data_IF_664874681401
#
_entry.id   IF_664874681401
#
_cell.length_a   1.000
_cell.length_b   1.000
_cell.length_c   1.000
_cell.angle_alpha   90.00
_cell.angle_beta   90.00
_cell.angle_gamma   90.00
#
_symmetry.space_group_name_H-M   'P 1'
#
loop_
_entity.id
_entity.type
_entity.pdbx_description
1 polymer ?
#
# COMPACT_ATOMS: atom_id res chain seq x y z
N UNK A 1 13.71 5.81 11.27
CA UNK A 1 13.61 6.22 10.84
C UNK A 1 13.79 6.54 8.40
N UNK A 2 12.52 6.34 8.26
CA UNK A 2 12.74 6.46 6.62
C UNK A 2 11.94 6.92 6.07
N UNK A 3 12.70 7.00 5.02
CA UNK A 3 12.03 8.15 3.94
C UNK A 3 11.04 7.65 2.56
N UNK A 4 9.77 7.67 2.11
CA UNK A 4 9.12 6.59 1.06
C UNK A 4 8.12 7.66 0.69
N UNK A 5 8.47 7.40 -0.97
CA UNK A 5 7.29 7.77 -1.71
C UNK A 5 6.64 6.56 -2.39
N UNK A 6 5.46 6.48 -2.48
CA UNK A 6 4.68 5.63 -2.70
C UNK A 6 3.11 6.04 -3.37
N UNK A 7 2.80 5.28 -4.45
CA UNK A 7 1.22 5.36 -4.66
C UNK A 7 0.80 3.75 -4.55
N UNK A 8 -0.65 4.28 -4.08
CA UNK A 8 -1.12 3.41 -3.67
C UNK A 8 -2.84 3.26 -4.80
N UNK A 9 -2.60 1.66 -5.79
CA UNK A 9 -3.73 1.49 -6.09
C UNK A 9 -4.41 0.35 -5.73
N UNK A 10 -5.41 0.15 -5.97
CA UNK A 10 -6.74 -1.06 -5.89
C UNK A 10 -6.59 -1.50 -7.46
N UNK A 11 -6.34 -2.86 -7.53
CA UNK A 11 -6.82 -3.58 -8.54
C UNK A 11 -8.04 -4.69 -8.45
N UNK A 12 -9.06 -4.74 -9.20
CA UNK A 12 -10.05 -5.52 -9.46
C UNK A 12 -9.83 -6.85 -9.89
N UNK A 13 -10.27 -8.27 -9.17
CA UNK A 13 -10.23 -9.12 -9.55
C UNK A 13 -10.26 -9.39 -11.08
N UNK A 14 -11.74 -9.16 -10.97
CA UNK A 14 -12.75 -9.52 -12.63
C UNK A 14 -12.17 -8.42 -13.81
N UNK A 15 -11.74 -7.09 -13.63
CA UNK A 15 -12.26 -6.44 -14.62
C UNK A 15 -10.70 -6.10 -14.82
N UNK A 16 -9.52 -6.54 -14.02
CA UNK A 16 -8.29 -6.18 -14.08
C UNK A 16 -7.79 -4.45 -13.76
N UNK A 17 -8.91 -3.64 -13.73
CA UNK A 17 -8.84 -2.31 -13.81
C UNK A 17 -8.12 -1.74 -12.62
N UNK A 18 -7.01 -0.63 -12.58
CA UNK A 18 -6.31 -0.21 -12.02
C UNK A 18 -6.57 0.81 -11.46
N UNK A 19 -6.85 0.87 -10.04
CA UNK A 19 -7.89 2.63 -9.73
C UNK A 19 -6.87 3.03 -8.80
N UNK A 20 -6.08 4.09 -9.16
CA UNK A 20 -5.08 4.88 -7.86
C UNK A 20 -5.43 5.68 -6.51
N UNK A 21 -5.57 5.25 -6.02
CA UNK A 21 -6.20 5.85 -4.28
C UNK A 21 -5.53 6.79 -3.85
N UNK A 22 -4.37 6.52 -3.96
CA UNK A 22 -3.18 7.87 -3.10
C UNK A 22 -1.96 7.99 -4.15
N UNK A 23 -1.40 9.17 -4.02
CA UNK A 23 0.14 9.52 -4.51
C UNK A 23 0.59 10.49 -3.36
N UNK A 24 1.84 9.36 -2.76
CA UNK A 24 2.56 10.22 -1.73
C UNK A 24 3.83 10.58 -1.81
N UNK A 25 4.64 12.03 -1.65
CA UNK A 25 5.76 11.79 -1.35
C UNK A 25 6.65 12.31 -0.16
N UNK A 26 7.78 11.52 -0.32
CA UNK A 26 8.64 11.50 0.94
C UNK A 26 7.90 11.88 2.42
N UNK A 27 7.43 10.98 1.98
CA UNK A 27 6.85 10.73 3.82
C UNK A 27 7.50 9.91 4.62
N UNK A 28 7.71 10.28 5.82
CA UNK A 28 8.67 9.89 6.98
C UNK A 28 7.52 9.42 8.45
N UNK A 29 8.63 8.14 8.50
CA UNK A 29 7.92 6.99 9.42
C UNK A 29 9.35 6.75 10.14
N UNK A 30 8.61 6.03 11.14
CA UNK A 30 9.55 5.21 12.31
C UNK A 30 9.21 3.45 11.91
N UNK A 31 10.16 2.52 11.26
CA UNK A 31 9.82 1.29 10.95
C UNK A 31 9.38 0.32 12.13
N UNK A 32 8.30 -0.32 11.98
CA UNK A 32 7.66 -0.75 13.49
C UNK A 32 7.04 0.00 14.00
N UNK A 33 6.66 1.16 13.68
CA UNK A 33 5.75 1.91 15.11
C UNK A 33 4.12 2.00 14.54
N UNK A 34 4.54 1.35 13.21
CA UNK A 34 2.68 0.93 12.19
C UNK A 34 2.19 2.62 11.85
N UNK A 35 2.98 3.60 12.04
CA UNK A 35 2.21 4.72 11.24
C UNK A 35 2.23 5.09 10.29
N UNK A 36 2.46 3.69 9.14
CA UNK A 36 2.35 3.77 7.73
C UNK A 36 1.72 2.30 7.65
N UNK A 37 1.18 2.28 6.23
CA UNK A 37 0.21 1.18 5.93
C UNK A 37 1.07 -0.24 5.87
N UNK A 38 0.76 -0.95 6.46
CA UNK A 38 1.39 -2.82 7.32
C UNK A 38 2.58 -2.99 6.31
N UNK A 39 2.05 -2.81 4.71
CA UNK A 39 2.59 -3.68 3.74
C UNK A 39 3.98 -2.84 3.55
N UNK A 40 4.03 -1.36 3.45
CA UNK A 40 5.15 -0.38 3.63
C UNK A 40 5.96 -1.32 4.61
N UNK A 41 5.97 -0.55 6.23
CA UNK A 41 6.80 -0.56 6.76
C UNK A 41 7.03 -1.98 6.81
N UNK A 42 6.73 -3.01 6.11
CA UNK A 42 7.00 -4.35 6.33
C UNK A 42 8.25 -4.99 5.38
N UNK A 43 7.66 -3.88 4.03
CA UNK A 43 8.55 -4.13 2.36
C UNK A 43 10.09 -3.10 3.07
N UNK A 44 9.89 -2.30 3.60
CA UNK A 44 11.06 -1.21 3.89
C UNK A 44 12.25 -2.01 4.47
N UNK A 45 11.54 -2.77 5.63
CA UNK A 45 12.56 -3.74 6.22
C UNK A 45 13.76 -4.76 5.40
N UNK A 46 13.04 -5.08 4.34
CA UNK A 46 14.09 -6.02 3.38
C UNK A 46 14.50 -4.81 2.51
N UNK A 47 14.41 -3.46 2.14
CA UNK A 47 14.96 -3.10 1.35
C UNK A 47 16.09 -2.54 0.90
N UNK A 48 16.64 -2.05 0.21
CA UNK A 48 18.19 -1.06 0.19
C UNK A 48 17.69 0.37 -0.14
N UNK A 49 17.96 1.51 0.68
CA UNK A 49 18.71 3.21 0.20
C UNK A 49 18.57 3.04 -1.57
N UNK A 50 17.82 3.77 -2.16
CA UNK A 50 17.28 4.28 -3.45
C UNK A 50 16.84 3.00 -3.71
N UNK A 51 16.22 1.96 -3.34
CA UNK A 51 15.54 0.74 -4.19
C UNK A 51 13.67 1.18 -4.61
N UNK A 52 13.26 0.78 -5.67
CA UNK A 52 12.22 0.77 -6.13
C UNK A 52 10.91 -0.27 -5.62
N UNK A 53 10.62 -0.57 -5.29
CA UNK A 53 9.58 -1.72 -5.01
C UNK A 53 8.46 -1.74 -5.33
N UNK A 54 7.55 -3.24 -6.19
CA UNK A 54 6.29 -3.12 -6.34
C UNK A 54 5.57 -4.30 -5.38
N UNK A 55 4.94 -3.25 -4.57
CA UNK A 55 4.25 -4.61 -3.41
C UNK A 55 2.76 -5.13 -4.21
N UNK A 56 2.83 -6.54 -4.21
CA UNK A 56 1.13 -6.72 -4.53
C UNK A 56 0.83 -7.30 -3.12
N UNK A 57 -0.12 -6.68 -2.60
CA UNK A 57 -0.80 -7.50 -1.29
C UNK A 57 -2.30 -7.81 -1.21
N UNK A 58 -2.33 -8.58 -0.13
CA UNK A 58 -3.68 -8.31 0.22
C UNK A 58 -4.54 -7.50 0.97
N UNK A 59 -5.67 -7.06 0.91
CA UNK A 59 -6.31 -5.70 1.35
C UNK A 59 -5.90 -5.66 3.19
N UNK A 60 -5.68 -6.74 3.48
CA UNK A 60 -5.08 -7.48 4.82
C UNK A 60 -4.27 -6.92 5.47
N UNK A 61 -3.32 -6.53 4.78
CA UNK A 61 -2.04 -6.17 4.93
C UNK A 61 -2.16 -4.45 5.05
N UNK A 62 -3.05 -3.41 4.80
CA UNK A 62 -3.01 -2.54 4.55
C UNK A 62 -4.25 -1.59 5.26
N UNK A 63 -5.41 -1.82 4.78
CA UNK A 63 -6.60 -1.28 5.19
C UNK A 63 -7.78 -2.20 6.00
N UNK A 64 -7.32 -3.74 5.60
CA UNK A 64 -8.37 -4.89 6.46
C UNK A 64 -9.54 -4.80 5.72
N UNK A 65 -10.58 -5.64 6.09
CA UNK A 65 -11.36 -6.50 5.56
C UNK A 65 -12.92 -5.30 5.20
N UNK A 66 -12.79 -4.16 6.07
CA UNK A 66 -13.49 -3.35 6.32
C UNK A 66 -12.99 -1.99 5.11
N UNK A 67 -12.23 -1.71 4.83
CA UNK A 67 -11.91 -0.85 3.62
C UNK A 67 -11.51 0.66 4.70
N UNK A 68 -11.74 1.20 3.94
CA UNK A 68 -11.83 3.18 4.17
C UNK A 68 -12.19 4.15 3.45
N UNK A 69 -13.51 4.02 4.11
CA UNK A 69 -14.33 5.17 3.53
C UNK A 69 -13.71 6.46 3.12
N UNK A 70 -12.88 6.92 4.29
CA UNK A 70 -12.31 8.22 3.58
C UNK A 70 -11.63 8.06 2.24
N UNK A 71 -10.82 7.19 2.39
CA UNK A 71 -10.29 7.03 1.25
C UNK A 71 -11.09 5.85 -0.61
N UNK A 72 -12.19 6.08 0.21
CA UNK A 72 -13.30 5.24 -1.03
C UNK A 72 -12.69 3.83 -1.23
N UNK A 73 -12.22 3.21 -0.26
CA UNK A 73 -11.37 1.88 -0.15
C UNK A 73 -12.53 1.07 0.45
N UNK A 74 -13.13 0.05 -0.84
CA UNK A 74 -14.80 -0.61 -0.46
C UNK A 74 -14.35 -1.64 0.72
N UNK A 75 -15.03 -2.16 1.61
CA UNK A 75 -15.20 -3.79 1.80
C UNK A 75 -14.89 -4.33 1.11
N UNK A 76 -14.21 -5.71 1.80
CA UNK A 76 -13.66 -7.09 1.21
C UNK A 76 -15.25 -7.73 1.58
N UNK A 77 -15.77 -8.25 0.36
CA UNK A 77 -16.82 -9.14 0.66
C UNK A 77 -17.01 -10.38 -0.44
N UNK A 78 -17.28 -11.70 -0.17
CA UNK A 78 -17.66 -13.02 -1.01
C UNK A 78 -17.38 -12.71 -2.31
N UNK A 79 -18.23 -11.74 -2.68
CA UNK A 79 -18.79 -11.11 -4.09
C UNK A 79 -18.04 -9.96 -4.84
N UNK A 80 -16.81 -9.22 -4.02
CA UNK A 80 -16.05 -8.40 -4.62
C UNK A 80 -14.52 -8.55 -3.81
N UNK A 81 -13.54 -9.30 -4.92
CA UNK A 81 -12.23 -9.22 -4.24
C UNK A 81 -11.16 -8.44 -4.80
N UNK A 82 -10.33 -7.56 -4.29
CA UNK A 82 -9.04 -7.00 -5.27
C UNK A 82 -7.82 -7.09 -4.40
N UNK A 83 -6.95 -6.61 -4.97
CA UNK A 83 -5.78 -6.69 -4.19
C UNK A 83 -5.38 -5.01 -4.34
N UNK A 84 -4.25 -4.92 -3.31
CA UNK A 84 -3.46 -3.26 -3.05
C UNK A 84 -2.16 -3.95 -4.24
N UNK A 85 -1.88 -2.34 -4.98
CA UNK A 85 -0.83 -2.52 -5.22
C UNK A 85 -0.52 -0.85 -5.14
N UNK A 86 0.79 -1.27 -4.67
CA UNK A 86 1.93 -0.20 -4.17
C UNK A 86 3.28 -0.01 -4.93
N UNK A 87 3.64 0.51 -5.55
CA UNK A 87 4.61 1.21 -6.40
C UNK A 87 5.10 2.04 -5.15
N UNK A 88 6.40 1.80 -4.53
CA UNK A 88 7.06 2.02 -3.37
C UNK A 88 8.63 3.11 -3.67
N UNK A 89 9.40 3.70 -3.11
CA UNK A 89 10.57 4.47 -3.63
C UNK A 89 10.93 4.17 -2.24
N UNK A 90 11.89 3.76 -1.89
CA UNK A 90 12.82 4.44 -0.12
C UNK A 90 13.93 5.26 -0.30
N UNK A 91 14.17 6.39 -0.15
CA UNK A 91 14.99 7.43 -0.17
C UNK A 91 15.90 7.16 0.36
N UNK A 92 16.14 6.83 2.00
CA UNK A 92 16.86 6.73 2.66
C UNK A 92 16.66 6.09 4.56
#
# INVERSE_FOLDING_TARGET
MATVSYKLSIIDSLTSNIHLIENVSKERFFIGEYDIIGAIDICVQSMNRGECALINCDIRHCYGDMGCHEKQIPAISTNNSYRMLIELELHD
#
